data_IF_257124734988
#
_entry.id   IF_257124734988
#
_cell.length_a   1.000
_cell.length_b   1.000
_cell.length_c   1.000
_cell.angle_alpha   90.00
_cell.angle_beta   90.00
_cell.angle_gamma   90.00
#
_symmetry.space_group_name_H-M   'P 1'
#
loop_
_entity.id
_entity.type
_entity.pdbx_description
1 polymer ?
#
# COMPACT_ATOMS: atom_id res chain seq x y z
N UNK A 1 19.95 10.34 -13.54
CA UNK A 1 18.85 10.56 -12.70
C UNK A 1 17.95 9.86 -13.70
N UNK A 2 16.78 8.73 -13.60
CA UNK A 2 15.74 8.63 -14.31
C UNK A 2 14.68 9.38 -13.34
N UNK A 3 13.67 10.27 -14.52
CA UNK A 3 12.74 11.33 -14.45
C UNK A 3 12.12 10.52 -13.22
N UNK A 4 12.45 11.08 -12.00
CA UNK A 4 11.53 11.15 -10.99
C UNK A 4 10.05 11.59 -10.64
N UNK A 5 10.14 12.03 -12.46
CA UNK A 5 8.51 12.62 -11.96
C UNK A 5 7.39 12.35 -13.66
N UNK A 6 8.67 10.93 -14.26
CA UNK A 6 7.36 10.26 -15.23
C UNK A 6 6.35 10.03 -15.04
N UNK A 7 5.40 10.81 -14.73
CA UNK A 7 4.30 10.59 -14.17
C UNK A 7 3.10 9.55 -15.03
N UNK A 8 2.82 8.81 -14.42
CA UNK A 8 2.01 7.45 -15.07
C UNK A 8 0.53 8.47 -15.28
N UNK A 9 0.13 9.45 -14.89
CA UNK A 9 -0.87 10.71 -15.15
C UNK A 9 -1.01 10.83 -16.60
N UNK A 10 -0.39 10.70 -17.37
CA UNK A 10 -0.54 11.44 -18.22
C UNK A 10 -1.08 10.50 -19.47
N UNK A 11 -0.72 9.17 -18.63
CA UNK A 11 -1.87 7.63 -19.36
C UNK A 11 -3.47 7.70 -18.97
N UNK A 12 -3.65 6.64 -20.28
CA UNK A 12 -5.20 6.76 -20.34
C UNK A 12 -5.65 5.88 -19.02
N UNK A 13 -6.62 6.14 -18.27
CA UNK A 13 -7.02 5.71 -17.53
C UNK A 13 -7.89 4.08 -17.80
N UNK A 14 -7.54 2.99 -17.55
CA UNK A 14 -7.86 1.70 -17.47
C UNK A 14 -8.80 1.63 -17.49
N UNK A 15 -9.84 1.16 -18.53
CA UNK A 15 -11.11 1.04 -18.75
C UNK A 15 -11.86 0.39 -17.32
N UNK A 16 -13.07 0.67 -16.82
CA UNK A 16 -13.27 -0.08 -15.51
C UNK A 16 -13.77 -1.71 -15.46
N UNK A 17 -13.72 -2.34 -14.96
CA UNK A 17 -13.43 -3.72 -14.65
C UNK A 17 -14.95 -4.41 -14.70
N UNK A 18 -15.83 -5.41 -14.64
CA UNK A 18 -16.72 -5.64 -14.12
C UNK A 18 -16.90 -5.89 -12.58
N UNK A 19 -18.13 -5.21 -12.00
CA UNK A 19 -18.50 -5.40 -10.69
C UNK A 19 -17.84 -6.94 -9.95
N UNK A 20 -16.93 -6.29 -8.61
CA UNK A 20 -17.10 -7.52 -7.76
C UNK A 20 -18.41 -8.45 -7.28
N UNK A 21 -18.10 -9.54 -7.13
CA UNK A 21 -19.63 -10.09 -6.49
C UNK A 21 -19.77 -9.78 -5.04
N UNK A 22 -19.15 -9.19 -4.27
CA UNK A 22 -19.07 -8.20 -2.65
C UNK A 22 -17.78 -7.40 -2.59
N UNK A 23 -18.15 -6.56 -2.16
CA UNK A 23 -17.65 -5.64 -1.91
C UNK A 23 -16.57 -5.80 -0.96
N UNK A 24 -15.09 -5.15 -1.32
CA UNK A 24 -13.89 -5.36 -0.88
C UNK A 24 -12.51 -3.70 -0.73
N UNK A 25 -11.66 -3.80 0.05
CA UNK A 25 -10.51 -2.56 -0.21
C UNK A 25 -10.15 -2.59 -1.61
N UNK A 26 -9.35 -1.53 -1.41
CA UNK A 26 -7.96 -1.24 -2.03
C UNK A 26 -6.81 -0.95 -0.61
N UNK A 27 -6.04 -1.87 -0.53
CA UNK A 27 -5.15 -1.07 0.68
C UNK A 27 -4.16 -1.00 1.00
N UNK A 28 -3.83 -0.01 -0.69
CA UNK A 28 -2.86 1.10 -0.73
C UNK A 28 -3.20 1.87 -1.98
N UNK A 29 -3.11 2.69 -1.98
CA UNK A 29 -3.33 3.68 -2.98
C UNK A 29 -3.26 5.45 -2.87
N UNK A 30 -2.84 6.07 -3.88
CA UNK A 30 -1.99 7.23 -3.95
C UNK A 30 -3.26 8.11 -4.82
N UNK A 31 -4.26 8.45 -4.41
CA UNK A 31 -5.22 9.24 -4.94
C UNK A 31 -4.90 10.51 -5.25
N UNK A 32 -4.42 11.16 -4.61
CA UNK A 32 -3.33 12.81 -4.95
C UNK A 32 -2.51 12.92 -6.34
N UNK A 33 -1.74 11.66 -6.21
CA UNK A 33 -0.89 11.30 -7.60
C UNK A 33 -1.81 11.13 -8.95
N UNK A 34 -2.38 9.94 -8.69
CA UNK A 34 -3.98 10.10 -9.55
C UNK A 34 -4.48 10.91 -10.14
N UNK A 35 -5.38 12.11 -9.33
CA UNK A 35 -5.61 13.20 -9.47
C UNK A 35 -5.27 14.58 -10.18
N UNK A 36 -3.94 14.80 -9.59
CA UNK A 36 -3.53 15.59 -9.00
C UNK A 36 -4.45 16.84 -8.75
N UNK A 37 -4.98 16.91 -7.45
CA UNK A 37 -6.07 17.42 -7.16
C UNK A 37 -5.82 17.67 -5.58
N UNK A 38 -6.69 18.44 -4.74
CA UNK A 38 -7.01 18.44 -3.56
C UNK A 38 -8.51 17.80 -3.12
N UNK A 39 -7.93 17.50 -1.70
CA UNK A 39 -8.83 16.29 -1.43
C UNK A 39 -10.20 16.55 -1.31
N UNK A 40 -10.95 17.58 -1.39
CA UNK A 40 -12.23 18.20 -1.72
C UNK A 40 -12.73 17.65 -3.02
N UNK A 41 -11.82 18.04 -3.96
CA UNK A 41 -12.13 17.95 -5.28
C UNK A 41 -13.32 16.76 -6.26
N UNK A 42 -13.72 17.48 -7.23
CA UNK A 42 -14.96 16.49 -7.79
C UNK A 42 -14.20 15.41 -8.19
N UNK A 43 -13.10 15.36 -8.86
CA UNK A 43 -11.98 14.65 -9.65
C UNK A 43 -11.05 12.72 -8.80
N UNK A 44 -11.15 13.96 -6.90
CA UNK A 44 -10.86 12.56 -6.27
C UNK A 44 -12.03 11.91 -6.05
N UNK A 45 -13.34 12.36 -5.40
CA UNK A 45 -14.60 12.23 -5.44
C UNK A 45 -15.04 10.84 -6.21
N UNK A 46 -14.83 11.59 -8.06
CA UNK A 46 -14.89 10.40 -9.35
C UNK A 46 -14.06 9.69 -9.31
N UNK A 47 -12.97 9.55 -8.58
CA UNK A 47 -12.17 7.91 -8.33
C UNK A 47 -12.83 7.05 -7.42
N UNK A 48 -13.19 7.55 -6.36
CA UNK A 48 -14.09 6.97 -5.46
C UNK A 48 -14.99 6.64 -5.67
N UNK A 49 -16.14 7.24 -6.18
CA UNK A 49 -16.91 6.57 -6.95
C UNK A 49 -17.07 5.49 -8.41
N UNK A 50 -16.16 6.15 -9.00
CA UNK A 50 -16.18 4.53 -9.80
C UNK A 50 -15.30 3.80 -9.44
N UNK A 51 -14.74 3.65 -8.75
CA UNK A 51 -13.72 2.27 -7.66
C UNK A 51 -14.91 1.63 -6.90
N UNK A 52 -15.86 2.25 -5.89
CA UNK A 52 -16.99 1.76 -5.68
C UNK A 52 -18.05 1.21 -6.62
N UNK A 53 -18.43 1.58 -7.63
CA UNK A 53 -19.32 1.12 -8.96
C UNK A 53 -18.76 -0.22 -9.16
N UNK A 54 -17.37 -0.65 -8.89
CA UNK A 54 -16.99 -1.98 -9.49
C UNK A 54 -16.78 -2.65 -8.32
N UNK A 55 -16.95 -2.14 -6.97
CA UNK A 55 -17.10 -3.35 -6.11
C UNK A 55 -15.40 -2.98 -4.96
N UNK A 56 -15.16 -2.24 -4.86
CA UNK A 56 -14.04 -1.15 -4.75
C UNK A 56 -14.92 -0.21 -3.23
N UNK A 57 -15.00 -0.41 -2.33
CA UNK A 57 -16.02 0.71 -1.61
C UNK A 57 -15.26 1.70 -0.52
N UNK A 58 -13.96 0.67 -0.22
CA UNK A 58 -12.77 1.59 0.37
C UNK A 58 -11.88 1.19 -0.32
N UNK A 59 -10.69 2.76 0.76
CA UNK A 59 -9.46 3.08 0.09
C UNK A 59 -8.46 3.24 1.23
N UNK A 60 -7.29 2.72 1.55
CA UNK A 60 -6.52 3.31 2.16
C UNK A 60 -5.46 4.02 1.43
N UNK A 61 -5.51 5.32 2.13
CA UNK A 61 -4.86 6.35 1.20
C UNK A 61 -3.69 6.56 1.44
N UNK A 62 -2.29 6.57 1.19
CA UNK A 62 -1.17 6.12 1.60
C UNK A 62 0.02 7.45 1.38
N UNK A 63 0.18 8.26 2.44
CA UNK A 63 1.39 9.57 2.29
C UNK A 63 2.49 8.95 2.35
N UNK A 64 3.31 9.24 1.38
CA UNK A 64 5.06 9.60 1.23
C UNK A 64 5.85 10.40 1.89
N UNK A 65 5.03 11.52 1.86
CA UNK A 65 6.06 12.85 2.63
C UNK A 65 4.90 13.22 3.82
N UNK A 66 5.90 14.37 4.26
CA UNK A 66 4.95 14.88 5.27
C UNK A 66 3.79 15.77 4.86
N UNK A 67 4.26 16.65 3.71
CA UNK A 67 3.16 16.95 2.85
C UNK A 67 1.91 16.21 2.61
N UNK A 68 2.23 15.10 1.94
CA UNK A 68 1.18 14.43 1.30
C UNK A 68 0.47 13.05 2.61
N UNK A 69 1.26 13.58 3.50
CA UNK A 69 0.66 12.79 4.74
C UNK A 69 -0.18 13.59 5.29
N UNK A 70 -0.41 14.59 5.41
CA UNK A 70 -1.30 15.55 5.54
C UNK A 70 -2.59 15.71 4.59
N UNK A 71 -2.44 15.70 3.55
CA UNK A 71 -2.89 15.56 2.20
C UNK A 71 -3.95 14.44 2.83
N UNK A 72 -3.29 13.13 2.78
CA UNK A 72 -4.29 11.51 3.34
C UNK A 72 -4.73 11.63 4.68
N UNK A 73 -4.37 12.39 5.60
CA UNK A 73 -5.07 12.86 6.67
C UNK A 73 -7.00 13.29 7.01
N UNK A 74 -6.17 14.30 5.20
CA UNK A 74 -7.40 15.38 5.23
C UNK A 74 -8.61 14.06 4.12
N UNK A 75 -7.98 13.97 3.65
CA UNK A 75 -8.94 13.16 3.02
C UNK A 75 -9.71 11.65 3.25
N UNK A 76 -8.75 11.39 4.30
CA UNK A 76 -9.56 10.15 5.38
C UNK A 76 -10.82 11.17 6.63
N UNK A 77 -10.22 12.16 6.62
CA UNK A 77 -11.27 12.91 7.54
C UNK A 77 -12.29 13.38 6.42
N UNK A 78 -12.56 13.45 5.24
CA UNK A 78 -13.55 14.13 4.49
C UNK A 78 -14.70 12.84 3.87
N UNK A 79 -14.04 11.96 4.31
CA UNK A 79 -14.67 10.29 3.36
C UNK A 79 -14.36 9.31 4.39
N UNK A 80 -15.66 9.70 5.74
CA UNK A 80 -15.72 8.49 6.58
C UNK A 80 -16.39 8.06 6.00
N UNK A 81 -16.49 5.92 6.24
CA UNK A 81 -17.13 4.65 5.52
C UNK A 81 -16.36 4.50 4.36
N UNK A 82 -15.28 5.61 3.69
CA UNK A 82 -14.73 5.13 2.75
C UNK A 82 -13.08 4.96 2.67
N UNK A 83 -12.70 5.91 3.53
CA UNK A 83 -11.21 6.44 3.22
C UNK A 83 -10.69 6.43 4.49
N UNK A 84 -9.61 5.17 4.85
CA UNK A 84 -8.51 5.46 5.91
C UNK A 84 -7.04 6.30 5.10
N UNK A 85 -6.13 6.59 6.74
CA UNK A 85 -4.94 7.20 6.32
C UNK A 85 -3.77 6.51 6.96
N UNK A 86 -2.90 6.40 5.88
CA UNK A 86 -1.38 5.82 6.21
C UNK A 86 -0.54 6.92 5.99
N UNK A 87 0.23 7.37 6.64
CA UNK A 87 1.36 8.32 7.06
C UNK A 87 2.94 8.21 7.28
N UNK A 88 3.53 8.59 6.64
CA UNK A 88 5.25 7.98 6.43
C UNK A 88 6.06 9.25 5.84
N UNK A 89 7.06 9.01 6.14
CA UNK A 89 8.43 8.83 4.94
C UNK A 89 8.76 8.17 4.38
N UNK A 90 8.72 8.02 2.77
CA UNK A 90 8.56 6.71 2.01
C UNK A 90 10.29 6.93 2.32
N UNK A 91 11.34 5.09 1.81
CA UNK A 91 12.39 5.16 2.05
C UNK A 91 13.33 6.00 0.86
N UNK A 92 12.56 6.41 -0.38
CA UNK A 92 13.10 7.78 -1.68
C UNK A 92 12.99 8.90 -0.75
N UNK A 93 12.32 9.75 0.20
CA UNK A 93 11.90 10.51 0.42
C UNK A 93 13.19 11.16 1.82
N UNK A 94 13.30 10.40 2.72
CA UNK A 94 13.45 10.56 4.39
C UNK A 94 15.26 10.58 4.00
N UNK A 95 15.81 9.77 3.35
CA UNK A 95 17.04 10.04 2.87
C UNK A 95 17.66 11.87 2.43
N UNK A 96 16.66 12.70 1.57
CA UNK A 96 16.77 13.58 1.08
C UNK A 96 16.48 15.15 1.35
N UNK A 97 15.24 14.64 2.01
CA UNK A 97 14.71 15.72 2.95
C UNK A 97 15.49 16.79 3.88
N UNK A 98 15.54 18.16 3.74
CA UNK A 98 15.92 19.36 4.14
C UNK A 98 16.18 19.08 5.84
N UNK A 99 15.00 18.85 6.24
CA UNK A 99 14.90 18.93 7.88
C UNK A 99 14.06 17.69 8.21
N UNK A 100 14.87 16.54 8.23
CA UNK A 100 14.17 14.68 9.04
C UNK A 100 13.48 15.38 9.83
N UNK A 101 13.97 15.87 11.09
CA UNK A 101 13.48 16.04 12.64
C UNK A 101 11.67 17.06 11.93
N UNK A 102 12.20 17.97 11.42
CA UNK A 102 10.79 18.63 11.63
C UNK A 102 9.54 17.91 10.96
N UNK A 103 10.16 17.10 9.41
CA UNK A 103 9.15 16.17 8.85
C UNK A 103 9.01 15.07 9.91
N UNK A 104 9.55 14.51 10.41
CA UNK A 104 9.30 13.09 11.51
C UNK A 104 8.08 13.56 12.10
N UNK A 105 8.41 14.61 13.26
CA UNK A 105 7.46 15.30 14.22
C UNK A 105 6.09 15.81 13.30
N UNK A 106 5.49 15.95 12.03
CA UNK A 106 4.57 15.98 11.38
C UNK A 106 4.28 14.91 11.41
N UNK A 107 4.52 13.75 10.86
CA UNK A 107 4.37 12.13 11.14
C UNK A 107 3.80 12.05 12.46
N UNK A 108 4.62 12.10 13.57
CA UNK A 108 4.02 11.95 14.44
C UNK A 108 3.09 12.54 15.15
N UNK A 109 2.43 13.98 14.74
CA UNK A 109 2.08 14.56 15.41
C UNK A 109 -0.04 14.16 14.76
N UNK A 110 0.12 13.69 12.90
CA UNK A 110 -0.41 13.04 12.52
C UNK A 110 -1.18 11.32 12.93
N UNK A 111 0.10 10.86 13.04
CA UNK A 111 -0.27 9.32 13.81
C UNK A 111 -1.63 9.36 15.13
N UNK A 112 -1.87 10.82 15.81
CA UNK A 112 -2.58 10.79 16.77
C UNK A 112 -4.23 10.96 16.19
N UNK A 113 -4.11 10.88 14.83
CA UNK A 113 -5.67 11.22 14.56
C UNK A 113 -6.32 10.19 13.80
N UNK A 114 -7.16 9.75 14.85
CA UNK A 114 -8.50 8.75 14.81
C UNK A 114 -8.10 8.16 13.49
N UNK A 115 -8.79 8.67 12.19
CA UNK A 115 -8.64 8.05 11.14
C UNK A 115 -7.20 7.56 10.07
N UNK A 116 -6.07 8.27 10.62
CA UNK A 116 -4.73 7.82 10.50
C UNK A 116 -4.46 6.06 11.28
N UNK A 117 -4.68 5.45 10.45
CA UNK A 117 -4.86 3.95 10.88
C UNK A 117 -3.30 2.96 10.24
N UNK A 118 -2.73 3.59 10.14
CA UNK A 118 -1.37 2.94 9.66
C UNK A 118 -0.16 4.01 9.17
N UNK A 119 1.28 3.59 9.87
CA UNK A 119 2.26 4.22 9.69
C UNK A 119 2.81 3.84 8.47
N UNK A 120 3.31 4.19 7.38
CA UNK A 120 3.57 4.18 6.45
C UNK A 120 2.95 5.26 5.14
N UNK A 121 3.85 4.45 3.79
CA UNK A 121 4.70 4.06 3.11
C UNK A 121 6.31 4.23 4.25
N UNK A 122 6.57 3.59 4.82
CA UNK A 122 8.11 3.60 5.14
C UNK A 122 8.52 2.20 4.48
N UNK A 123 9.76 1.82 4.98
CA UNK A 123 10.98 0.73 4.72
C UNK A 123 12.17 0.77 3.80
N UNK A 124 12.92 0.00 2.83
CA UNK A 124 13.55 0.39 2.28
C UNK A 124 13.65 0.27 0.89
N UNK A 125 14.42 0.96 -0.11
CA UNK A 125 14.38 0.87 -1.08
C UNK A 125 16.00 1.19 -1.68
N UNK A 126 16.54 0.29 -2.07
CA UNK A 126 17.99 -0.35 -2.57
C UNK A 126 18.16 0.35 -4.08
N UNK A 127 17.29 0.25 -4.83
CA UNK A 127 16.85 0.10 -6.05
C UNK A 127 17.39 1.81 -6.62
N UNK A 128 16.81 2.60 -5.70
CA UNK A 128 16.89 4.00 -5.71
C UNK A 128 17.60 4.80 -5.30
N UNK A 129 17.88 3.95 -3.93
CA UNK A 129 19.02 5.15 -2.76
C UNK A 129 20.00 4.19 -3.02
N UNK A 130 21.25 5.31 -3.30
CA UNK A 130 22.65 4.75 -3.61
C UNK A 130 23.45 4.55 -2.04
N UNK A 131 24.56 4.00 -1.91
CA UNK A 131 25.01 3.23 -1.03
C UNK A 131 24.78 4.39 0.32
N UNK A 132 25.65 5.54 0.21
CA UNK A 132 25.73 6.58 0.73
C UNK A 132 24.65 6.92 1.45
N UNK A 133 23.32 6.82 1.18
CA UNK A 133 21.91 7.47 2.04
C UNK A 133 21.19 6.35 2.59
N UNK A 134 21.93 5.30 2.34
CA UNK A 134 21.01 3.85 2.99
C UNK A 134 21.16 3.78 4.46
N UNK A 135 21.92 4.46 5.22
CA UNK A 135 21.92 4.52 6.99
C UNK A 135 20.98 5.49 6.64
N UNK A 136 20.41 6.16 5.97
CA UNK A 136 19.24 7.59 6.81
C UNK A 136 17.84 6.71 6.50
N UNK A 137 17.85 6.25 5.39
CA UNK A 137 16.76 5.50 5.42
C UNK A 137 16.51 4.13 5.91
N UNK A 138 17.13 3.13 6.61
CA UNK A 138 17.16 2.60 7.89
C UNK A 138 16.78 2.93 9.06
N UNK A 139 17.35 4.00 9.36
CA UNK A 139 17.04 5.02 10.67
C UNK A 139 15.89 5.30 10.78
N UNK A 140 15.19 6.05 9.64
CA UNK A 140 14.11 6.57 9.60
C UNK A 140 13.08 5.45 9.46
N UNK A 141 13.46 3.96 9.00
CA UNK A 141 12.62 3.01 8.91
C UNK A 141 12.25 2.53 10.21
N UNK A 142 13.23 2.48 11.22
CA UNK A 142 13.68 1.99 12.38
C UNK A 142 12.77 3.13 13.43
N UNK A 143 12.57 4.46 13.21
CA UNK A 143 11.85 5.24 13.67
C UNK A 143 10.30 4.90 13.29
N UNK A 144 9.82 4.49 12.69
CA UNK A 144 8.63 4.46 11.52
C UNK A 144 8.14 3.16 12.37
N UNK A 145 8.97 1.97 12.49
CA UNK A 145 8.26 0.77 13.43
C UNK A 145 8.03 1.20 14.82
N UNK A 146 9.15 2.10 15.47
CA UNK A 146 8.89 2.19 17.16
C UNK A 146 7.22 3.04 17.05
N UNK A 147 7.39 4.55 16.23
CA UNK A 147 6.22 5.35 15.96
C UNK A 147 5.06 3.92 16.02
N UNK A 148 4.97 3.18 14.70
CA UNK A 148 3.38 1.84 14.92
C UNK A 148 3.26 1.25 16.12
N UNK A 149 4.63 1.04 16.79
CA UNK A 149 4.43 -0.15 18.00
C UNK A 149 3.51 1.60 18.75
N UNK A 150 4.54 2.16 19.47
CA UNK A 150 3.72 3.58 20.11
C UNK A 150 2.07 3.63 19.96
N UNK A 151 1.57 3.75 18.49
CA UNK A 151 0.86 4.22 18.36
C UNK A 151 -0.34 2.81 17.71
N UNK A 152 -0.38 1.68 17.68
CA UNK A 152 -0.51 0.38 17.68
C UNK A 152 -1.51 0.54 16.78
N UNK A 153 -0.84 0.76 15.65
CA UNK A 153 -1.28 1.18 14.06
C UNK A 153 -0.46 -0.12 12.85
N UNK A 154 -1.18 -0.48 11.90
CA UNK A 154 -0.48 -1.13 11.15
C UNK A 154 0.57 -0.34 10.56
N UNK A 155 1.73 -1.31 10.60
CA UNK A 155 3.21 -0.94 9.93
C UNK A 155 2.84 -0.68 8.16
N UNK A 156 2.62 -0.23 7.28
CA UNK A 156 2.72 -0.73 5.63
C UNK A 156 4.41 -0.40 5.44
N UNK A 157 4.90 -1.45 4.70
CA UNK A 157 6.40 -1.50 4.09
C UNK A 157 6.51 -1.52 2.74
N UNK A 158 7.27 -0.91 2.21
CA UNK A 158 8.12 -0.72 0.66
C UNK A 158 9.68 -1.35 1.30
N UNK A 159 9.57 -2.18 -0.23
CA UNK A 159 10.62 -3.21 0.14
C UNK A 159 10.99 -3.21 -1.63
N UNK A 160 12.05 -2.50 -1.84
CA UNK A 160 12.65 -3.27 -3.38
C UNK A 160 14.29 -3.06 -3.30
N UNK A 161 14.74 -4.30 -4.22
CA UNK A 161 15.91 -5.04 -3.41
C UNK A 161 16.88 -5.21 -2.27
N UNK A 162 15.72 -4.73 -1.33
CA UNK A 162 15.95 -4.84 0.45
C UNK A 162 15.44 -6.11 1.09
N UNK A 163 15.41 -6.98 1.00
CA UNK A 163 13.90 -7.86 1.29
C UNK A 163 15.36 -8.30 3.15
N UNK A 164 16.34 -8.98 2.68
CA UNK A 164 16.99 -9.16 3.70
C UNK A 164 17.35 -7.84 4.70
N UNK A 165 17.15 -6.83 4.63
CA UNK A 165 17.86 -6.14 5.18
C UNK A 165 16.68 -5.41 5.81
N UNK A 166 15.13 -5.13 4.97
CA UNK A 166 14.22 -5.10 5.63
C UNK A 166 13.64 -6.20 7.03
N UNK A 167 13.90 -7.66 6.95
CA UNK A 167 13.70 -8.55 7.65
C UNK A 167 14.26 -8.18 8.74
N UNK A 168 16.21 -8.24 8.58
CA UNK A 168 16.66 -8.12 9.46
C UNK A 168 16.64 -6.90 10.34
N UNK A 169 16.09 -5.43 9.93
CA UNK A 169 15.61 -4.67 11.09
C UNK A 169 14.00 -4.69 11.52
N UNK A 170 13.15 -5.78 11.09
CA UNK A 170 12.27 -5.96 11.77
C UNK A 170 12.29 -7.03 12.93
N UNK A 171 13.54 -7.60 13.33
CA UNK A 171 14.05 -8.21 14.03
C UNK A 171 14.62 -7.80 14.60
N UNK A 172 15.36 -6.81 14.66
CA UNK A 172 16.19 -5.98 15.37
C UNK A 172 15.25 -5.37 16.34
N UNK A 173 14.55 -4.41 15.80
CA UNK A 173 13.58 -3.68 16.87
C UNK A 173 12.39 -4.15 17.34
N UNK A 174 12.15 -5.15 16.85
CA UNK A 174 10.91 -5.81 16.69
C UNK A 174 9.45 -5.32 16.22
N UNK A 175 9.07 -6.66 14.92
CA UNK A 175 8.00 -6.03 14.69
C UNK A 175 6.68 -5.82 15.05
N UNK A 176 6.08 -4.63 14.59
CA UNK A 176 4.61 -4.39 14.68
C UNK A 176 4.09 -5.64 14.58
N UNK A 177 2.66 -6.43 15.60
CA UNK A 177 1.59 -7.18 15.53
C UNK A 177 1.26 -7.23 13.77
N UNK A 178 1.14 -6.02 13.20
CA UNK A 178 0.12 -5.33 12.14
C UNK A 178 1.29 -4.92 11.21
N UNK A 179 2.01 -5.87 11.02
CA UNK A 179 3.26 -5.68 10.19
C UNK A 179 2.39 -6.00 8.42
N UNK A 180 2.80 -5.22 7.64
CA UNK A 180 2.11 -5.16 6.10
C UNK A 180 3.47 -5.57 5.15
N UNK A 181 3.51 -5.60 3.80
CA UNK A 181 4.60 -5.74 3.18
C UNK A 181 3.50 -5.36 1.84
N UNK A 182 3.82 -3.97 1.66
CA UNK A 182 2.97 -3.99 0.32
C UNK A 182 3.42 -4.30 -0.79
N UNK A 183 3.13 -4.20 -1.32
CA UNK A 183 3.45 -4.48 -3.30
C UNK A 183 4.14 -5.54 -2.92
N UNK A 184 3.76 -6.90 -2.54
CA UNK A 184 4.75 -8.10 -2.18
C UNK A 184 5.53 -8.62 -3.11
N UNK A 185 6.49 -7.86 -3.26
CA UNK A 185 7.96 -8.28 -4.00
C UNK A 185 8.89 -9.33 -4.08
N UNK A 186 9.33 -9.90 -3.10
CA UNK A 186 9.56 -11.35 -2.61
C UNK A 186 9.12 -12.30 -3.68
N UNK A 187 10.11 -13.21 -3.18
CA UNK A 187 10.31 -14.81 -3.45
C UNK A 187 9.33 -15.62 -2.75
N UNK A 188 8.90 -16.58 -3.10
CA UNK A 188 8.39 -17.95 -2.29
C UNK A 188 8.82 -18.01 -0.83
N UNK A 189 10.32 -18.12 -0.91
CA UNK A 189 11.24 -18.06 0.51
C UNK A 189 10.76 -16.93 1.39
N UNK A 190 11.02 -16.15 1.03
CA UNK A 190 10.68 -14.77 1.57
C UNK A 190 9.00 -15.16 2.14
N UNK A 191 8.36 -15.18 1.31
CA UNK A 191 6.75 -15.39 1.68
C UNK A 191 6.45 -16.60 2.65
N UNK A 192 7.14 -17.42 2.90
CA UNK A 192 6.81 -18.54 3.73
C UNK A 192 7.86 -17.75 5.27
N UNK A 193 8.63 -16.95 5.38
CA UNK A 193 9.16 -16.10 6.37
C UNK A 193 8.33 -15.60 6.98
N UNK A 194 7.61 -14.45 6.00
CA UNK A 194 6.36 -13.98 6.23
C UNK A 194 5.56 -14.46 7.17
N UNK A 195 5.07 -15.64 6.83
CA UNK A 195 4.06 -16.56 6.91
C UNK A 195 4.36 -16.87 8.43
N UNK A 196 5.17 -17.77 8.54
CA UNK A 196 5.59 -18.04 9.70
C UNK A 196 6.14 -17.13 10.82
N UNK A 197 6.15 -15.57 10.43
CA UNK A 197 6.27 -14.44 11.46
C UNK A 197 5.27 -13.92 11.59
N UNK A 198 4.12 -14.00 11.36
CA UNK A 198 2.65 -13.55 11.08
C UNK A 198 2.53 -12.42 10.37
N UNK A 199 3.02 -11.50 8.82
CA UNK A 199 3.48 -10.56 8.42
C UNK A 199 2.32 -10.68 7.79
N UNK A 200 1.70 -9.64 7.29
CA UNK A 200 0.25 -9.72 6.50
C UNK A 200 1.11 -9.25 4.52
N UNK A 201 0.81 -9.98 3.61
CA UNK A 201 1.19 -9.65 2.79
C UNK A 201 0.37 -8.97 1.44
N UNK A 202 0.57 -7.66 0.83
CA UNK A 202 -0.41 -7.08 0.34
C UNK A 202 -0.63 -7.36 -1.62
N UNK A 203 -1.02 -8.00 -2.05
CA UNK A 203 -0.68 -8.15 -3.92
C UNK A 203 -1.38 -6.65 -4.38
N UNK A 204 -0.10 -6.43 -5.71
CA UNK A 204 -0.86 -5.62 -6.55
C UNK A 204 -0.95 -6.16 -7.97
N UNK A 205 -1.25 -5.41 -9.10
CA UNK A 205 -1.49 -5.65 -10.46
C UNK A 205 0.14 -6.51 -11.29
N UNK A 206 0.99 -6.50 -10.04
CA UNK A 206 2.66 -6.70 -10.69
C UNK A 206 2.02 -8.62 -10.63
N UNK A 207 1.55 -9.14 -9.69
CA UNK A 207 0.65 -10.86 -9.60
C UNK A 207 0.55 -11.24 -11.43
N UNK A 208 -0.04 -10.03 -12.00
CA UNK A 208 -0.76 -10.27 -13.21
C UNK A 208 0.13 -10.64 -14.32
N UNK A 209 1.37 -10.24 -13.71
CA UNK A 209 2.33 -9.65 -15.13
C UNK A 209 3.05 -11.41 -15.68
N UNK A 210 2.76 -11.94 -16.71
CA UNK A 210 3.68 -12.56 -17.53
C UNK A 210 5.10 -12.76 -16.75
N UNK A 211 6.20 -12.36 -16.64
CA UNK A 211 7.36 -12.29 -15.87
C UNK A 211 7.41 -12.23 -14.29
N UNK A 212 6.09 -12.22 -13.49
CA UNK A 212 5.86 -12.94 -12.11
C UNK A 212 5.67 -13.92 -11.83
N UNK A 213 6.16 -15.06 -11.92
CA UNK A 213 5.66 -16.47 -11.24
C UNK A 213 5.82 -16.50 -9.83
N UNK A 214 6.82 -16.07 -8.87
CA UNK A 214 7.81 -15.81 -8.04
C UNK A 214 6.31 -15.23 -7.21
N UNK A 215 5.29 -14.17 -7.68
CA UNK A 215 4.55 -13.63 -7.12
C UNK A 215 3.09 -14.43 -6.82
N UNK A 216 3.09 -15.37 -8.26
CA UNK A 216 1.65 -16.50 -8.50
C UNK A 216 1.91 -17.53 -7.62
N UNK A 217 3.23 -17.63 -7.20
CA UNK A 217 3.59 -19.26 -6.19
C UNK A 217 3.27 -18.33 -4.83
N UNK A 218 3.57 -17.49 -4.54
CA UNK A 218 3.52 -16.85 -3.20
C UNK A 218 1.95 -16.53 -3.08
N UNK A 219 1.52 -15.89 -3.99
CA UNK A 219 -0.38 -15.90 -3.59
C UNK A 219 -0.98 -16.82 -2.98
N UNK A 220 -0.57 -18.39 -3.50
CA UNK A 220 -0.91 -19.57 -2.74
C UNK A 220 -0.93 -20.38 -2.13
N UNK A 221 0.59 -19.55 -1.17
CA UNK A 221 0.90 -19.97 0.11
C UNK A 221 0.37 -19.28 1.23
N UNK A 222 0.45 -18.09 1.24
CA UNK A 222 -0.20 -16.99 2.25
C UNK A 222 -1.73 -17.80 2.70
N UNK A 223 -1.60 -17.74 4.13
CA UNK A 223 -3.47 -18.22 4.27
C UNK A 223 -4.30 -16.80 4.31
N UNK A 224 -5.10 -16.83 4.33
CA UNK A 224 -6.42 -16.04 4.49
C UNK A 224 -6.15 -14.57 5.18
N UNK A 225 -5.82 -15.25 6.26
CA UNK A 225 -5.85 -13.89 7.61
C UNK A 225 -4.26 -13.26 7.65
N UNK A 226 -3.19 -13.57 6.32
CA UNK A 226 -1.95 -12.76 5.94
C UNK A 226 -2.46 -12.03 4.65
N UNK A 227 -3.68 -12.23 3.93
CA UNK A 227 -3.25 -11.39 2.65
C UNK A 227 -4.10 -10.08 2.42
N UNK A 228 -4.34 -9.39 1.61
CA UNK A 228 -4.65 -7.87 1.00
C UNK A 228 -4.09 -7.57 -0.24
N UNK A 229 -4.99 -6.87 -0.67
CA UNK A 229 -4.90 -6.63 -2.26
C UNK A 229 -4.84 -4.81 -2.11
N UNK A 230 -3.80 -4.43 -3.25
CA UNK A 230 -4.07 -2.95 -3.38
C UNK A 230 -3.77 -2.85 -4.80
N UNK A 231 -3.62 -1.52 -5.23
CA UNK A 231 -3.54 -0.67 -6.82
C UNK A 231 -2.09 -0.85 -6.61
N UNK A 232 -1.77 -0.09 -6.05
CA UNK A 232 -0.26 0.77 -6.14
C UNK A 232 -0.54 2.20 -6.65
N UNK A 233 -2.07 2.38 -6.97
CA UNK A 233 -2.30 3.39 -8.18
C UNK A 233 -1.96 4.84 -7.59
N UNK A 234 -0.98 5.50 -8.89
CA UNK A 234 -1.21 5.09 -10.12
C UNK A 234 -0.71 4.21 -10.91
N UNK A 235 0.14 3.92 -10.37
CA UNK A 235 1.17 2.62 -10.63
C UNK A 235 0.72 1.15 -11.24
N UNK A 236 1.59 0.36 -11.68
CA UNK A 236 1.02 -0.87 -11.90
C UNK A 236 -0.04 -1.10 -12.56
N UNK A 237 -0.38 -0.93 -13.08
CA UNK A 237 -1.63 -1.25 -13.83
C UNK A 237 -2.25 -2.70 -14.39
N UNK A 238 -2.75 -3.52 -13.73
CA UNK A 238 -2.92 -4.89 -13.79
C UNK A 238 -3.02 -5.31 -15.49
N UNK A 239 -2.93 -6.73 -16.37
CA UNK A 239 -3.14 -7.26 -17.38
C UNK A 239 -4.60 -7.20 -16.91
N UNK A 240 -5.59 -7.22 -18.54
CA UNK A 240 -4.71 -6.13 -19.35
C UNK A 240 -4.54 -5.00 -19.90
N UNK A 241 -4.61 -4.37 -18.76
CA UNK A 241 -4.15 -2.66 -19.00
C UNK A 241 -3.13 -2.27 -18.91
N UNK A 242 -1.94 -3.45 -19.00
CA UNK A 242 -0.66 -2.76 -18.30
C UNK A 242 -0.12 -1.53 -19.53
N UNK A 243 0.44 -0.52 -18.32
CA UNK A 243 0.69 0.93 -19.08
C UNK A 243 -0.65 1.90 -18.86
N UNK A 244 -1.78 1.33 -19.02
CA UNK A 244 -2.54 2.04 -18.72
C UNK A 244 -2.21 2.72 -16.83
N UNK A 245 -3.09 4.32 -16.79
CA UNK A 245 -2.73 4.82 -15.77
C UNK A 245 -3.94 3.80 -14.44
N UNK A 246 -3.41 3.67 -13.65
CA UNK A 246 -4.17 2.40 -12.39
C UNK A 246 -5.16 3.37 -11.85
N UNK A 247 -6.27 2.58 -11.16
CA UNK A 247 -6.80 3.77 -10.45
C UNK A 247 -7.73 2.25 -8.95
N UNK A 248 -8.00 2.41 -8.28
CA UNK A 248 -8.39 1.61 -7.02
C UNK A 248 -9.55 0.55 -7.84
N UNK A 249 -10.47 1.09 -8.67
CA UNK A 249 -11.46 0.38 -9.39
C UNK A 249 -10.36 -1.10 -10.21
N UNK A 250 -9.07 -0.93 -10.36
CA UNK A 250 -8.80 -2.26 -11.09
C UNK A 250 -8.33 -3.38 -9.87
N UNK A 251 -8.80 -2.88 -8.61
CA UNK A 251 -8.77 -4.32 -7.66
C UNK A 251 -9.60 -5.19 -8.25
N UNK A 252 -10.68 -4.88 -9.18
CA UNK A 252 -11.93 -6.26 -9.24
C UNK A 252 -10.89 -6.84 -10.39
N UNK A 253 -9.86 -6.44 -10.99
CA UNK A 253 -8.80 -7.44 -11.59
C UNK A 253 -8.31 -8.23 -11.34
N UNK A 254 -7.01 -7.29 -9.90
CA UNK A 254 -6.17 -8.32 -9.44
C UNK A 254 -6.76 -9.33 -8.51
N UNK A 255 -8.07 -8.99 -7.64
CA UNK A 255 -8.72 -10.01 -6.93
C UNK A 255 -8.94 -11.34 -7.85
N UNK A 256 -9.34 -10.92 -8.73
CA UNK A 256 -9.68 -12.39 -10.09
C UNK A 256 -8.77 -12.81 -10.23
N UNK A 257 -7.11 -12.40 -10.43
CA UNK A 257 -6.29 -12.81 -10.92
C UNK A 257 -6.14 -13.99 -9.63
N UNK A 258 -5.93 -13.09 -8.60
CA UNK A 258 -5.54 -13.94 -7.11
C UNK A 258 -6.54 -14.90 -7.26
N UNK A 259 -7.86 -15.12 -7.51
CA UNK A 259 -8.69 -15.98 -6.74
C UNK A 259 -8.59 -17.21 -8.54
N UNK A 260 -8.43 -16.59 -9.13
CA UNK A 260 -7.76 -17.58 -10.32
C UNK A 260 -6.69 -18.61 -10.23
N UNK A 261 -5.34 -17.92 -9.40
CA UNK A 261 -4.16 -18.22 -9.20
C UNK A 261 -4.39 -19.84 -7.84
N UNK A 262 -5.18 -19.03 -7.36
CA UNK A 262 -5.61 -20.00 -5.74
C UNK A 262 -6.68 -20.87 -6.25
N UNK A 263 -7.30 -21.00 -7.03
CA UNK A 263 -8.30 -22.12 -7.44
C UNK A 263 -9.22 -21.75 -6.69
N UNK A 264 -10.13 -20.30 -6.31
CA UNK A 264 -10.72 -20.08 -5.42
C UNK A 264 -11.84 -19.15 -6.11
N UNK A 265 -13.02 -19.27 -5.29
CA UNK A 265 -14.54 -18.49 -5.30
C UNK A 265 -13.74 -16.87 -5.19
N UNK A 266 -14.22 -16.13 -6.28
CA UNK A 266 -13.75 -14.56 -6.12
C UNK A 266 -14.89 -13.52 -5.31
N UNK A 267 -15.92 -14.07 -5.11
CA UNK A 267 -16.68 -13.63 -4.04
C UNK A 267 -16.24 -13.93 -2.00
N UNK A 268 -15.89 -15.14 -2.25
CA UNK A 268 -14.70 -15.84 -0.45
C UNK A 268 -13.80 -14.91 -0.61
N UNK A 269 -12.71 -15.13 -1.74
CA UNK A 269 -11.60 -13.88 -1.74
C UNK A 269 -11.78 -12.71 -1.12
N UNK A 270 -12.91 -12.09 -1.84
CA UNK A 270 -13.24 -10.36 -2.20
C UNK A 270 -13.80 -10.70 -0.60
N UNK A 271 -14.49 -11.14 0.01
CA UNK A 271 -15.48 -11.13 1.44
C UNK A 271 -13.85 -11.21 2.43
N UNK A 272 -12.78 -12.17 2.25
CA UNK A 272 -11.68 -12.71 3.65
C UNK A 272 -10.76 -11.08 3.23
N UNK A 273 -10.80 -10.84 2.30
CA UNK A 273 -9.71 -9.41 2.08
C UNK A 273 -10.16 -8.36 2.85
N UNK A 274 -11.51 -8.17 2.66
CA UNK A 274 -12.49 -7.40 2.82
C UNK A 274 -12.36 -7.14 5.16
N UNK A 275 -12.38 -8.28 5.24
CA UNK A 275 -12.73 -8.91 6.54
C UNK A 275 -11.11 -8.73 7.50
N UNK A 276 -9.97 -9.03 6.61
CA UNK A 276 -8.83 -8.36 7.11
C UNK A 276 -8.36 -7.02 6.61
N UNK A 277 -9.10 -6.21 5.31
CA UNK A 277 -8.52 -4.99 6.04
C UNK A 277 -9.18 -4.15 7.26
N UNK A 278 -10.69 -4.58 7.43
CA UNK A 278 -11.02 -3.99 9.51
C UNK A 278 -10.33 -4.73 9.96
N UNK A 279 -9.44 -5.91 10.19
CA UNK A 279 -8.99 -6.00 11.10
C UNK A 279 -7.39 -5.53 11.75
N UNK A 280 -6.74 -4.90 10.32
CA UNK A 280 -5.40 -4.79 10.07
C UNK A 280 -5.71 -3.12 10.20
N UNK A 281 -5.93 -2.42 10.08
CA UNK A 281 -6.67 -1.14 9.73
C UNK A 281 -7.51 -0.82 10.45
N UNK A 282 -8.47 -1.25 11.23
CA UNK A 282 -9.75 -0.85 11.59
C UNK A 282 -11.18 -0.46 10.85
N UNK A 283 -12.16 -0.23 11.89
CA UNK A 283 -13.42 0.54 10.82
C UNK A 283 -13.02 1.48 10.04
N UNK A 284 -13.90 1.66 9.21
CA UNK A 284 -13.70 2.52 8.09
C UNK A 284 -14.82 3.33 8.42
N UNK A 285 -15.54 3.47 9.11
CA UNK A 285 -16.70 4.22 9.97
C UNK A 285 -16.34 5.36 10.36
#
# INVERSE_FOLDING_TARGET
MADRHNRDIDRQPAPLPKPLPVPTVDAHAHLEIVTDAAPNSLEVLKVLDDAKSVGVDRVVQVGYSAEQSKWCAELARLYPGRVLAAVALHPNEAPVVADLEADLKIIEELATHPRVRAIGETGLDYFRTPPELRKRQQDSFKWHIELAKKTNKALVIHDRDSHDDVLSILLEVGAPEKTVFHCFSGDVEMAKTCIERGYILSFAGTLTFKNAPALREAVKLVPYEQLLVETDSPFLAPTPHRGALNTPAQIANIVRAMAEERNESVATLAGELSKNAERIFGSFE
#
